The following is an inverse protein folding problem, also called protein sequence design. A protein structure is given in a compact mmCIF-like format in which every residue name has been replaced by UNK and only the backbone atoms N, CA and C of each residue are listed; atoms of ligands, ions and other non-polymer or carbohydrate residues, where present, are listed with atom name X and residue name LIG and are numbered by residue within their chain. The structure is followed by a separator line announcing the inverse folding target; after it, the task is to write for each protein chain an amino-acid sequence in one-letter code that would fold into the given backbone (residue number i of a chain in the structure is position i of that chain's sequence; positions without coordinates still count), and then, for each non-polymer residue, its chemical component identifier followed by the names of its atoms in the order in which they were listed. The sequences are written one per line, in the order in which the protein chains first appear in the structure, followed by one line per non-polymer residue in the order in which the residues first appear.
data_IF_959294260126
#
_entry.id   IF_959294260126
#
_cell.length_a   1.000
_cell.length_b   1.000
_cell.length_c   1.000
_cell.angle_alpha   90.00
_cell.angle_beta   90.00
_cell.angle_gamma   90.00
#
_symmetry.space_group_name_H-M   'P 1'
#
loop_
_entity.id
_entity.type
_entity.pdbx_description
1 polymer ?
#
# COMPACT_ATOMS: atom_id res chain seq x y z
N UNK A 1 -63.87 29.20 -6.73
CA UNK A 1 -64.76 29.09 -7.63
C UNK A 1 -63.49 28.99 -8.74
N UNK A 2 -64.45 28.14 -9.98
CA UNK A 2 -63.95 27.82 -11.02
C UNK A 2 -62.47 27.07 -11.13
N UNK A 3 -62.36 25.75 -10.74
CA UNK A 3 -61.55 24.56 -11.67
C UNK A 3 -61.27 25.21 -13.15
N UNK A 4 -59.99 25.07 -13.63
CA UNK A 4 -59.38 24.77 -14.88
C UNK A 4 -58.62 23.61 -15.18
N UNK A 5 -59.16 23.19 -16.63
CA UNK A 5 -58.25 21.67 -16.69
C UNK A 5 -58.13 21.86 -18.00
N UNK A 6 -57.32 21.00 -18.88
CA UNK A 6 -56.94 20.54 -20.52
C UNK A 6 -55.66 20.72 -20.88
N UNK A 7 -54.41 19.83 -22.10
CA UNK A 7 -54.20 18.87 -21.52
C UNK A 7 -53.26 18.38 -22.76
N UNK A 8 -52.56 18.20 -22.19
CA UNK A 8 -51.14 17.31 -22.92
C UNK A 8 -51.17 17.33 -24.87
N UNK A 9 -50.03 18.02 -25.61
CA UNK A 9 -49.37 17.11 -26.91
C UNK A 9 -47.70 17.43 -26.60
N UNK A 10 -46.83 16.84 -26.05
CA UNK A 10 -46.26 15.49 -26.67
C UNK A 10 -45.57 16.47 -27.88
N UNK A 11 -44.08 16.41 -27.84
CA UNK A 11 -43.22 16.23 -28.92
C UNK A 11 -42.04 15.37 -28.65
N UNK A 12 -41.39 14.85 -29.51
CA UNK A 12 -40.44 13.48 -28.86
C UNK A 12 -39.18 13.47 -29.72
N UNK A 13 -38.00 12.87 -28.72
CA UNK A 13 -36.86 12.36 -28.96
C UNK A 13 -35.76 13.32 -30.13
N UNK A 14 -34.54 13.58 -29.27
CA UNK A 14 -33.63 14.04 -29.41
C UNK A 14 -32.50 13.30 -28.42
N UNK A 15 -31.86 12.42 -28.81
CA UNK A 15 -30.78 11.35 -28.13
C UNK A 15 -29.74 10.67 -29.01
N UNK A 16 -28.30 11.11 -28.26
CA UNK A 16 -27.73 11.52 -27.16
C UNK A 16 -27.41 12.76 -27.05
N UNK A 17 -26.05 12.82 -26.14
CA UNK A 17 -24.81 11.86 -25.89
C UNK A 17 -24.41 12.69 -24.35
N UNK A 18 -24.51 11.85 -23.53
CA UNK A 18 -23.48 12.03 -22.31
C UNK A 18 -22.72 13.06 -22.18
N UNK A 19 -22.72 13.93 -20.85
CA UNK A 19 -21.79 14.00 -19.28
C UNK A 19 -22.52 14.24 -18.34
N UNK A 20 -23.43 13.27 -17.94
CA UNK A 20 -23.51 12.99 -16.32
C UNK A 20 -22.23 13.02 -15.45
N UNK A 21 -21.89 14.34 -14.79
CA UNK A 21 -21.08 14.14 -13.82
C UNK A 21 -21.58 13.15 -13.00
N UNK A 22 -21.98 11.91 -12.57
CA UNK A 22 -22.77 11.19 -11.76
C UNK A 22 -21.32 10.99 -10.63
N UNK A 23 -20.54 11.73 -9.84
CA UNK A 23 -19.97 11.40 -8.83
C UNK A 23 -20.92 10.33 -7.82
N UNK A 24 -21.56 9.32 -8.45
CA UNK A 24 -22.35 8.30 -7.31
C UNK A 24 -21.64 6.75 -8.34
N UNK A 25 -20.70 6.04 -7.22
CA UNK A 25 -20.29 4.90 -6.79
C UNK A 25 -21.21 4.52 -6.03
N UNK A 26 -22.22 4.15 -5.45
CA UNK A 26 -23.13 3.73 -4.49
C UNK A 26 -23.00 2.31 -4.23
N UNK A 27 -22.06 1.87 -2.86
CA UNK A 27 -21.05 1.18 -2.71
C UNK A 27 -19.70 0.94 -2.94
N UNK A 28 -19.57 1.09 -1.69
CA UNK A 28 -17.78 1.11 -1.31
C UNK A 28 -17.38 0.34 -0.46
N UNK A 29 -17.53 -1.21 -0.65
CA UNK A 29 -16.15 -1.81 0.07
C UNK A 29 -14.79 -1.92 -0.87
N UNK A 30 -14.72 -0.84 -0.67
CA UNK A 30 -13.45 -0.11 -1.80
C UNK A 30 -12.04 -0.52 -0.67
N UNK A 31 -11.41 -1.18 -1.49
CA UNK A 31 -10.23 -1.74 -1.30
C UNK A 31 -9.51 0.14 -0.85
N UNK A 32 -7.98 0.04 0.23
CA UNK A 32 -7.28 1.40 -0.15
C UNK A 32 -6.48 1.60 -1.59
N UNK A 33 -6.60 2.30 -1.93
CA UNK A 33 -5.86 3.31 -3.28
C UNK A 33 -4.96 3.80 -2.82
N UNK A 34 -3.74 3.92 -3.48
CA UNK A 34 -2.83 4.57 -3.50
C UNK A 34 -3.07 5.83 -4.51
N UNK A 35 -1.63 6.52 -4.85
CA UNK A 35 -1.87 7.75 -6.44
C UNK A 35 -1.42 7.25 -7.64
N UNK A 36 -0.91 6.08 -7.26
CA UNK A 36 -0.69 4.83 -8.52
C UNK A 36 -2.06 4.61 -8.93
N UNK A 37 -3.00 4.17 -7.98
CA UNK A 37 -4.23 4.04 -8.54
C UNK A 37 -4.18 1.50 -8.39
N UNK A 38 -2.76 1.44 -7.66
CA UNK A 38 -2.77 0.07 -6.77
C UNK A 38 -3.64 0.27 -5.65
N UNK A 39 -5.10 -1.09 -6.00
CA UNK A 39 -5.56 -1.55 -4.71
C UNK A 39 -5.22 -2.18 -3.73
N UNK A 40 -5.31 -2.54 -2.64
CA UNK A 40 -4.52 -3.05 -1.76
C UNK A 40 -5.27 -4.24 -0.61
N UNK A 41 -5.64 -5.52 -0.67
CA UNK A 41 -5.99 -6.06 0.68
C UNK A 41 -6.13 -5.44 1.94
N UNK A 42 -6.82 -5.93 3.06
CA UNK A 42 -6.78 -5.65 3.97
C UNK A 42 -7.12 -6.35 5.23
N UNK A 43 -6.17 -5.99 6.15
CA UNK A 43 -6.91 -7.03 7.42
C UNK A 43 -7.30 -6.42 9.00
N UNK A 44 -7.88 -6.71 10.02
CA UNK A 44 -8.05 -6.23 10.47
C UNK A 44 -6.92 -7.33 11.85
N UNK A 45 -6.43 -7.00 12.79
CA UNK A 45 -5.70 -7.54 13.80
C UNK A 45 -5.66 -6.50 15.26
N UNK A 46 -6.73 -7.45 16.43
CA UNK A 46 -7.04 -6.60 17.27
C UNK A 46 -7.51 -5.55 16.93
N UNK A 47 -7.52 -4.44 17.37
CA UNK A 47 -7.94 -3.23 16.96
C UNK A 47 -7.89 -2.24 15.98
N UNK A 48 -6.62 -2.63 15.21
CA UNK A 48 -5.84 -2.28 14.40
C UNK A 48 -6.24 -2.35 12.63
N UNK A 49 -5.92 -1.99 11.64
CA UNK A 49 -6.62 -2.63 10.37
C UNK A 49 -5.47 -2.34 9.25
N UNK A 50 -4.72 -2.80 8.68
CA UNK A 50 -3.48 -3.31 8.05
C UNK A 50 -3.56 -3.63 6.31
N UNK A 51 -2.56 -2.83 5.78
CA UNK A 51 -2.52 -3.46 4.38
C UNK A 51 -2.18 -4.83 4.41
N UNK A 52 -2.64 -5.57 3.62
CA UNK A 52 -2.20 -7.14 3.65
C UNK A 52 -1.22 -7.87 2.77
N UNK A 53 -0.78 -6.34 2.33
CA UNK A 53 0.50 -6.46 0.89
C UNK A 53 1.74 -5.76 1.20
N UNK A 54 2.46 -5.76 0.98
CA UNK A 54 3.54 -4.41 0.68
C UNK A 54 3.28 -3.45 -0.41
N UNK A 55 3.79 -2.36 0.55
CA UNK A 55 3.19 -0.64 -0.75
C UNK A 55 3.78 -0.69 -1.67
N UNK A 56 3.31 -0.50 -3.27
CA UNK A 56 4.03 -0.77 -3.97
C UNK A 56 3.85 1.23 -5.09
N UNK A 57 3.55 2.05 -3.96
CA UNK A 57 3.39 3.37 -5.02
C UNK A 57 4.62 3.85 -5.53
N UNK A 58 4.48 4.82 -6.33
CA UNK A 58 5.52 5.53 -6.87
C UNK A 58 5.54 7.05 -6.38
N UNK A 59 4.30 7.13 -5.52
CA UNK A 59 3.81 9.00 -5.49
C UNK A 59 3.46 8.81 -4.45
N UNK A 60 3.60 10.03 -3.54
CA UNK A 60 2.88 10.39 -2.55
C UNK A 60 0.92 10.45 -2.59
N UNK A 61 0.54 10.44 -1.53
CA UNK A 61 -0.96 10.18 -1.51
C UNK A 61 -1.61 12.24 -2.39
N UNK A 62 -0.78 12.35 -2.43
CA UNK A 62 -0.86 13.64 -3.28
C UNK A 62 -0.71 14.45 -4.32
N UNK A 63 -0.22 12.74 -5.27
CA UNK A 63 0.29 13.01 -6.00
C UNK A 63 1.72 13.29 -6.78
N UNK A 64 2.37 14.20 -5.65
CA UNK A 64 3.69 14.31 -6.06
C UNK A 64 4.72 12.57 -6.12
N UNK A 65 5.36 12.80 -7.28
CA UNK A 65 6.20 11.90 -7.46
C UNK A 65 7.39 11.46 -6.32
N UNK A 66 7.57 10.45 -6.35
CA UNK A 66 8.95 9.89 -5.01
C UNK A 66 9.84 9.65 -6.44
N UNK A 67 11.22 10.57 -6.39
CA UNK A 67 12.03 9.77 -7.05
C UNK A 67 12.84 7.88 -7.26
N UNK A 68 12.75 7.46 -8.03
CA UNK A 68 13.31 5.96 -8.29
C UNK A 68 14.70 6.65 -8.47
N UNK A 69 15.19 5.67 -7.67
CA UNK A 69 16.91 5.94 -7.70
C UNK A 69 17.78 4.55 -7.64
N UNK A 70 18.28 4.39 -8.95
CA UNK A 70 18.50 2.81 -9.05
C UNK A 70 20.13 2.93 -8.56
N UNK A 71 20.88 3.81 -9.01
CA UNK A 71 22.53 4.31 -8.34
C UNK A 71 22.75 3.97 -7.05
N UNK A 72 23.81 3.41 -6.69
CA UNK A 72 24.31 2.64 -5.13
C UNK A 72 24.79 4.25 -4.56
N UNK A 73 25.63 5.01 -5.06
CA UNK A 73 26.30 5.98 -4.68
C UNK A 73 25.40 7.28 -4.34
N UNK A 74 24.25 7.53 -5.30
CA UNK A 74 23.39 8.26 -5.03
C UNK A 74 21.93 8.32 -4.30
N UNK A 75 22.19 6.43 -3.94
CA UNK A 75 20.84 6.48 -2.82
C UNK A 75 21.89 6.89 -1.42
N UNK A 76 23.13 5.84 -1.33
CA UNK A 76 23.55 6.42 -0.16
C UNK A 76 23.41 8.21 0.64
N UNK A 77 23.93 8.36 -0.87
CA UNK A 77 24.35 9.88 -0.66
C UNK A 77 23.14 11.25 -0.26
N UNK A 78 22.04 10.24 -0.23
CA UNK A 78 20.55 11.20 -0.33
C UNK A 78 19.84 11.52 0.72
N UNK A 79 19.81 12.88 0.94
CA UNK A 79 19.09 13.69 1.66
C UNK A 79 17.44 13.81 1.72
N UNK A 80 16.85 13.23 0.43
CA UNK A 80 16.01 13.65 0.07
C UNK A 80 15.06 12.31 -0.21
N UNK A 81 13.85 11.92 0.00
CA UNK A 81 12.56 10.94 -0.74
C UNK A 81 13.42 10.20 -1.81
N UNK A 82 13.63 8.82 -1.87
CA UNK A 82 13.59 8.29 -2.81
C UNK A 82 12.98 6.75 -2.58
N UNK A 83 12.37 5.96 -4.00
CA UNK A 83 12.53 4.77 -4.08
C UNK A 83 12.82 3.95 -4.95
N UNK A 84 13.00 2.29 -4.81
CA UNK A 84 13.40 1.82 -5.63
C UNK A 84 12.76 -0.09 -5.56
N UNK A 85 12.78 -0.68 -6.80
CA UNK A 85 12.29 -2.37 -6.54
C UNK A 85 13.73 -2.82 -6.00
N UNK A 86 13.49 -4.13 -5.81
CA UNK A 86 14.58 -4.87 -5.06
C UNK A 86 15.33 -4.88 -6.03
N UNK A 87 17.04 -4.96 -6.22
CA UNK A 87 17.76 -5.24 -7.00
C UNK A 87 18.01 -4.76 -8.40
N UNK A 88 16.64 -3.42 -8.57
CA UNK A 88 16.52 -2.49 -9.29
C UNK A 88 15.23 -3.21 -10.43
N UNK A 89 14.85 -4.25 -10.38
CA UNK A 89 13.68 -5.17 -10.77
C UNK A 89 12.53 -4.70 -10.87
N UNK A 90 11.43 -4.62 -11.69
CA UNK A 90 10.52 -3.71 -11.64
C UNK A 90 9.70 -5.14 -12.01
N UNK A 91 9.90 -6.34 -12.51
CA UNK A 91 9.24 -7.61 -12.05
C UNK A 91 9.14 -8.20 -10.53
N UNK A 92 9.91 -7.35 -9.87
CA UNK A 92 9.67 -7.92 -8.24
C UNK A 92 8.21 -6.79 -7.73
N UNK A 93 8.01 -5.86 -8.38
CA UNK A 93 6.92 -5.21 -7.67
C UNK A 93 6.24 -5.59 -6.89
N UNK A 94 5.04 -6.25 -7.55
CA UNK A 94 3.85 -6.42 -7.30
C UNK A 94 4.49 -8.07 -6.39
N UNK A 95 5.17 -8.37 -6.19
CA UNK A 95 5.83 -9.73 -5.17
C UNK A 95 6.38 -8.84 -4.04
N UNK A 96 7.14 -7.76 -3.69
CA UNK A 96 8.30 -7.38 -2.41
C UNK A 96 7.60 -6.18 -2.25
N UNK A 97 6.86 -5.01 -3.06
CA UNK A 97 6.56 -4.32 -3.27
C UNK A 97 7.61 -3.00 -3.62
N UNK A 98 7.70 -1.81 -2.98
CA UNK A 98 9.01 -1.04 -3.15
C UNK A 98 9.74 -0.98 -1.72
N UNK A 99 10.89 -1.04 -2.12
CA UNK A 99 11.74 -0.01 -0.56
C UNK A 99 12.12 1.39 -0.79
N UNK A 100 11.60 1.56 0.10
CA UNK A 100 11.05 3.13 0.17
C UNK A 100 12.62 3.78 0.99
N UNK A 101 13.54 4.96 1.03
CA UNK A 101 13.94 5.43 2.14
C UNK A 101 13.24 5.65 3.05
N UNK A 102 14.20 6.43 4.49
CA UNK A 102 13.91 6.82 5.25
C UNK A 102 13.14 7.93 5.09
N UNK A 103 13.74 9.20 4.31
CA UNK A 103 12.98 10.25 3.97
C UNK A 103 11.62 10.30 3.04
N UNK A 104 11.15 9.08 2.55
CA UNK A 104 9.78 8.85 1.89
C UNK A 104 8.96 8.33 2.82
N UNK A 105 9.67 7.47 3.52
CA UNK A 105 8.60 6.98 4.76
C UNK A 105 7.92 8.32 5.90
N UNK A 106 9.14 8.83 6.30
CA UNK A 106 8.91 9.96 7.36
C UNK A 106 8.68 11.14 6.79
N UNK A 107 7.63 11.62 5.76
CA UNK A 107 7.37 12.82 4.78
C UNK A 107 6.22 13.38 6.66
N UNK A 108 6.50 14.63 7.17
CA UNK A 108 5.37 14.74 7.74
C UNK A 108 4.67 16.20 6.90
N UNK A 109 4.73 15.72 5.88
CA UNK A 109 3.40 16.66 4.65
C UNK A 109 2.45 16.35 4.06
N UNK A 110 3.01 14.60 3.99
CA UNK A 110 1.94 13.74 2.86
C UNK A 110 2.61 12.27 3.05
N UNK A 111 1.93 11.49 2.96
CA UNK A 111 1.61 10.35 3.76
C UNK A 111 2.55 9.14 2.37
N UNK A 112 3.08 8.63 2.33
CA UNK A 112 3.49 7.39 1.20
C UNK A 112 2.23 6.50 1.01
N UNK A 113 1.18 6.42 2.42
CA UNK A 113 0.04 5.38 2.00
C UNK A 113 -0.91 5.79 1.11
N UNK A 114 -2.00 4.90 1.33
CA UNK A 114 -3.29 5.34 0.91
C UNK A 114 -4.23 6.34 1.09
N UNK A 115 -5.37 6.97 1.09
CA UNK A 115 -6.06 8.00 1.34
C UNK A 115 -6.70 7.45 2.71
N UNK A 116 -6.24 7.76 4.32
CA UNK A 116 -7.44 7.67 5.20
C UNK A 116 -6.02 6.74 6.06
N UNK A 117 -4.67 5.75 5.32
CA UNK A 117 -3.34 5.59 5.80
C UNK A 117 -2.22 6.19 6.63
N UNK A 118 -1.40 5.19 7.24
CA UNK A 118 -0.46 5.91 7.54
C UNK A 118 0.72 5.19 8.06
N UNK A 119 2.38 5.52 7.89
CA UNK A 119 3.45 4.69 8.18
C UNK A 119 3.46 4.23 9.43
N UNK A 120 3.27 3.01 10.20
CA UNK A 120 2.87 2.75 11.51
C UNK A 120 4.41 3.12 12.30
N UNK A 121 3.64 3.86 13.57
CA UNK A 121 4.46 3.95 15.05
C UNK A 121 5.03 2.79 15.29
N UNK A 122 5.95 3.03 16.23
CA UNK A 122 6.84 2.14 17.35
C UNK A 122 5.68 1.72 18.16
N UNK A 123 4.59 2.33 18.88
CA UNK A 123 3.98 1.99 19.59
C UNK A 123 2.99 1.27 18.64
N UNK A 124 2.55 1.63 17.57
CA UNK A 124 1.29 0.48 16.70
C UNK A 124 1.82 -0.78 16.71
N UNK A 125 2.70 -0.89 16.32
CA UNK A 125 3.87 -2.36 16.12
C UNK A 125 4.01 -2.95 17.27
N UNK A 126 4.32 -2.04 18.46
CA UNK A 126 4.47 -3.08 19.58
C UNK A 126 2.70 -3.74 20.10
N UNK A 127 2.17 -2.47 19.78
CA UNK A 127 0.46 -2.74 19.82
C UNK A 127 -0.12 -4.09 18.90
N UNK A 128 0.40 -4.81 17.89
CA UNK A 128 -0.03 -5.31 16.79
C UNK A 128 1.15 -6.83 18.13
N UNK A 129 2.19 -6.84 17.98
CA UNK A 129 3.05 -7.42 18.35
C UNK A 129 2.83 -8.17 19.45
N UNK A 130 2.34 -6.95 20.81
CA UNK A 130 1.34 -7.57 22.18
C UNK A 130 0.14 -8.20 22.03
N UNK A 131 -0.71 -8.07 21.29
CA UNK A 131 -1.08 -8.68 20.46
C UNK A 131 -1.80 -9.92 20.02
N UNK A 132 -0.34 -10.86 19.56
CA UNK A 132 -0.18 -11.50 18.93
C UNK A 132 0.29 -12.62 20.21
N UNK A 133 0.69 -11.85 20.74
CA UNK A 133 1.63 -13.19 21.85
C UNK A 133 3.15 -12.19 22.07
N UNK A 134 3.32 -11.46 21.72
CA UNK A 134 4.81 -10.78 21.49
C UNK A 134 6.27 -11.34 20.85
N UNK A 135 6.82 -10.76 20.35
CA UNK A 135 7.59 -10.51 19.65
C UNK A 135 8.39 -12.00 18.88
N UNK A 136 8.22 -13.08 20.12
CA UNK A 136 8.72 -14.34 19.13
C UNK A 136 7.90 -15.26 18.51
N UNK A 137 6.42 -14.71 19.07
CA UNK A 137 5.32 -15.41 18.06
C UNK A 137 4.63 -14.59 17.05
N UNK A 138 4.62 -13.25 17.60
CA UNK A 138 3.87 -12.70 16.55
C UNK A 138 4.16 -12.75 14.74
N UNK A 139 6.44 -12.36 14.62
CA UNK A 139 7.15 -13.19 13.65
C UNK A 139 6.22 -13.93 12.58
N UNK A 140 5.57 -15.45 13.34
CA UNK A 140 5.68 -16.16 12.45
C UNK A 140 3.76 -16.23 12.11
N UNK A 141 3.19 -15.38 13.04
CA UNK A 141 1.42 -14.84 12.62
C UNK A 141 1.18 -14.50 11.49
N UNK A 142 2.85 -13.04 11.28
CA UNK A 142 2.41 -11.94 10.32
C UNK A 142 3.06 -12.49 8.77
N UNK A 143 4.21 -13.85 9.15
CA UNK A 143 5.03 -13.22 7.21
C UNK A 143 4.15 -14.45 6.76
N UNK A 144 3.94 -14.25 5.59
CA UNK A 144 3.78 -15.24 4.08
C UNK A 144 4.18 -16.90 4.62
N UNK A 145 3.16 -17.54 4.64
CA UNK A 145 3.38 -19.01 5.04
C UNK A 145 4.41 -19.79 3.64
N UNK A 146 4.74 -20.98 4.46
CA UNK A 146 5.53 -21.31 3.79
C UNK A 146 6.99 -21.15 2.67
N UNK A 147 7.79 -22.16 2.02
CA UNK A 147 8.84 -21.47 1.60
C UNK A 147 8.96 -21.38 0.29
N UNK A 148 7.89 -20.50 -0.20
CA UNK A 148 7.90 -20.02 -1.50
C UNK A 148 8.66 -18.73 -2.14
N UNK A 149 8.46 -17.93 -0.75
CA UNK A 149 9.05 -16.77 -0.45
C UNK A 149 10.28 -16.61 0.37
N UNK A 150 10.29 -17.40 1.26
CA UNK A 150 11.01 -16.92 2.67
C UNK A 150 12.37 -18.43 2.16
N UNK A 151 13.25 -18.54 2.56
CA UNK A 151 14.35 -19.20 2.74
C UNK A 151 14.13 -20.73 3.77
N UNK A 152 14.52 -21.49 3.33
CA UNK A 152 14.49 -22.59 3.81
C UNK A 152 13.74 -22.98 5.65
N UNK A 153 12.93 -23.08 6.31
CA UNK A 153 12.64 -23.37 7.92
C UNK A 153 11.47 -22.38 7.88
N UNK A 154 10.64 -21.85 7.11
CA UNK A 154 9.66 -21.02 7.08
C UNK A 154 8.47 -21.91 8.03
N UNK A 155 8.21 -21.95 9.20
CA UNK A 155 6.91 -22.66 9.92
C UNK A 155 6.09 -21.65 10.18
N UNK A 156 6.19 -19.80 9.62
CA UNK A 156 5.40 -19.37 9.54
C UNK A 156 3.88 -19.71 9.45
N UNK A 157 2.64 -19.98 10.15
CA UNK A 157 1.31 -19.55 9.71
C UNK A 157 0.29 -18.53 8.96
N UNK A 158 1.18 -17.47 8.71
CA UNK A 158 0.25 -16.23 8.67
C UNK A 158 -1.15 -16.36 8.55
N UNK A 159 -1.28 -16.96 9.96
CA UNK A 159 -2.98 -17.18 10.45
C UNK A 159 -3.36 -15.92 10.66
N UNK A 160 -2.59 -14.41 10.53
CA UNK A 160 -3.29 -13.13 10.88
C UNK A 160 -3.76 -13.10 9.19
N UNK A 161 -3.24 -13.65 8.08
CA UNK A 161 -3.92 -12.52 6.88
C UNK A 161 -2.64 -11.41 6.62
N UNK A 162 -1.81 -10.64 7.61
CA UNK A 162 -0.70 -9.60 7.08
C UNK A 162 -0.12 -9.84 5.75
N UNK A 163 0.54 -11.33 5.83
CA UNK A 163 1.48 -12.12 4.34
C UNK A 163 2.29 -11.23 4.18
N UNK A 164 3.61 -10.84 5.27
CA UNK A 164 4.49 -10.48 5.54
C UNK A 164 5.49 -10.85 4.34
N UNK A 165 6.09 -10.45 3.39
CA UNK A 165 7.08 -10.37 2.12
C UNK A 165 8.10 -10.24 2.56
N UNK A 166 9.19 -11.39 2.43
CA UNK A 166 11.04 -11.19 2.84
C UNK A 166 11.54 -10.31 1.49
N UNK A 167 10.66 -8.81 1.00
CA UNK A 167 11.13 -7.85 0.31
C UNK A 167 13.08 -7.65 0.16
N UNK A 168 13.44 -8.45 1.42
CA UNK A 168 14.93 -7.50 1.71
C UNK A 168 15.09 -6.25 2.24
N UNK A 169 16.21 -5.26 1.91
CA UNK A 169 16.33 -3.95 1.90
C UNK A 169 17.52 -3.50 1.45
N UNK A 170 17.56 -2.58 1.05
CA UNK A 170 18.66 -1.05 0.22
C UNK A 170 19.05 -0.64 1.30
N UNK A 171 20.81 -0.79 1.36
CA UNK A 171 21.37 0.33 2.49
C UNK A 171 21.49 1.86 1.97
N UNK A 172 21.46 2.36 3.59
CA UNK A 172 21.49 3.80 3.25
C UNK A 172 23.27 3.80 3.37
N UNK A 173 24.15 3.07 3.48
CA UNK A 173 25.88 3.27 3.73
C UNK A 173 26.44 2.96 2.32
N UNK A 174 26.07 2.40 1.46
CA UNK A 174 26.24 2.15 0.04
C UNK A 174 25.56 1.66 -0.84
N UNK A 175 24.21 1.92 -0.53
CA UNK A 175 23.54 1.36 -1.96
C UNK A 175 23.05 -0.23 -2.24
N UNK A 176 23.75 -0.72 -1.72
CA UNK A 176 23.66 -2.58 -1.92
C UNK A 176 22.47 -2.70 -1.29
N UNK A 177 21.80 -4.02 -2.12
CA UNK A 177 20.46 -4.78 -1.82
C UNK A 177 21.17 -6.20 -1.17
N UNK A 178 20.05 -6.52 -0.30
CA UNK A 178 20.50 -7.33 0.91
C UNK A 178 19.36 -7.82 1.42
N UNK A 179 18.97 -9.58 1.83
CA UNK A 179 18.46 -10.18 2.80
C UNK A 179 17.31 -10.31 1.46
N UNK A 180 16.76 -10.17 0.66
CA UNK A 180 15.23 -10.74 0.23
C UNK A 180 15.56 -12.40 -0.07
N UNK A 181 13.92 -12.88 0.53
CA UNK A 181 13.69 -14.01 1.25
C UNK A 181 14.15 -14.40 2.61
N UNK A 182 15.11 -13.42 2.94
CA UNK A 182 15.20 -13.76 4.83
C UNK A 182 15.02 -13.35 5.69
N UNK A 183 14.55 -11.30 5.25
CA UNK A 183 13.94 -10.36 5.58
C UNK A 183 12.91 -9.66 5.00
N UNK A 184 12.20 -9.43 5.44
CA UNK A 184 11.41 -7.87 5.40
C UNK A 184 11.85 -6.77 6.52
N UNK A 185 11.36 -5.66 6.33
CA UNK A 185 11.62 -4.19 7.13
C UNK A 185 10.73 -3.46 6.80
N UNK A 186 9.29 -3.23 7.49
CA UNK A 186 8.32 -2.58 7.84
C UNK A 186 8.45 -1.26 8.67
#
# INVERSE_FOLDING_TARGET
MKRIIIFRVILIIAIYSLLQAGCKKPGGSGLPVDADGNEYDTVVIGSQVWLAENLKTTKYNNGVPVPLITDNDTWASRSTAAFCWYDNDPSLKDTYGALYNWWAANEKITSICPAGYHVPSDEEWLTLINYLGGEDIAGDKLKAAGEQFWSSGNYSTNETGFTAMPGGWRSHMDGTFSSKGWKGYW
#
